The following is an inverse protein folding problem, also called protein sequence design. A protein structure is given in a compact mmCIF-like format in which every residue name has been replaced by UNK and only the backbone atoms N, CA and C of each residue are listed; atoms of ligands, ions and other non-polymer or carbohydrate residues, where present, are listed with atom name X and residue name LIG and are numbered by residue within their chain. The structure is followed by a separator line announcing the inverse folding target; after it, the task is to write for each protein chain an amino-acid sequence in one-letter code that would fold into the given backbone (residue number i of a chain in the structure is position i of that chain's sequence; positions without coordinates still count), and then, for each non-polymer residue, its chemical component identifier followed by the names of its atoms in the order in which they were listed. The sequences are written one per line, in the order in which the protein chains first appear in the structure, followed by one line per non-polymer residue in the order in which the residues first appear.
data_IF_480534807928
#
_entry.id   IF_480534807928
#
_cell.length_a   1.000
_cell.length_b   1.000
_cell.length_c   1.000
_cell.angle_alpha   90.00
_cell.angle_beta   90.00
_cell.angle_gamma   90.00
#
_symmetry.space_group_name_H-M   'P 1'
#
loop_
_entity.id
_entity.type
_entity.pdbx_description
1 polymer ?
#
# COMPACT_ATOMS: atom_id res chain seq x y z
N UNK A 1 22.54 -15.75 -15.33
CA UNK A 1 20.83 -15.86 -14.55
C UNK A 1 19.78 -15.57 -14.97
N UNK A 2 19.26 -16.40 -15.28
CA UNK A 2 17.89 -16.39 -16.21
C UNK A 2 17.25 -15.53 -15.61
N UNK A 3 16.46 -14.54 -15.67
CA UNK A 3 15.21 -13.93 -15.47
C UNK A 3 14.05 -14.67 -15.05
N UNK A 4 14.08 -14.71 -13.78
CA UNK A 4 12.74 -15.13 -13.69
C UNK A 4 11.65 -14.34 -14.32
N UNK A 5 11.34 -15.23 -15.64
CA UNK A 5 10.23 -14.30 -16.40
C UNK A 5 8.90 -14.83 -15.75
N UNK A 6 8.19 -13.92 -15.06
CA UNK A 6 6.88 -13.86 -14.97
C UNK A 6 5.97 -14.31 -16.10
N UNK A 7 5.41 -15.20 -16.43
CA UNK A 7 3.94 -15.13 -17.80
C UNK A 7 3.57 -14.83 -17.90
N UNK A 8 2.25 -13.74 -18.75
CA UNK A 8 0.99 -13.45 -18.25
C UNK A 8 -0.09 -14.42 -17.66
N UNK A 9 0.33 -15.80 -18.02
CA UNK A 9 -0.40 -16.50 -16.70
C UNK A 9 0.11 -16.71 -15.30
N UNK A 10 1.35 -16.48 -15.00
CA UNK A 10 1.64 -16.07 -13.46
C UNK A 10 0.98 -15.31 -13.02
N UNK A 11 1.17 -13.50 -13.76
CA UNK A 11 0.95 -12.47 -13.31
C UNK A 11 -0.80 -12.73 -13.66
N UNK A 12 -1.91 -13.47 -14.14
CA UNK A 12 -2.91 -13.50 -14.02
C UNK A 12 -3.48 -14.10 -13.17
N UNK A 13 -2.53 -14.75 -12.50
CA UNK A 13 -2.59 -16.18 -10.85
C UNK A 13 -2.45 -15.17 -9.90
N UNK A 14 -1.98 -13.94 -9.74
CA UNK A 14 -1.54 -13.26 -8.90
C UNK A 14 -2.69 -11.99 -8.96
N UNK A 15 -2.97 -11.61 -9.81
CA UNK A 15 -4.49 -10.91 -10.00
C UNK A 15 -5.23 -11.17 -9.30
N UNK A 16 -5.93 -12.98 -9.59
CA UNK A 16 -6.67 -13.35 -9.14
C UNK A 16 -6.91 -13.40 -7.53
N UNK A 17 -5.61 -14.19 -7.16
CA UNK A 17 -5.25 -14.15 -5.31
C UNK A 17 -5.56 -12.82 -4.96
N UNK A 18 -5.05 -11.52 -5.30
CA UNK A 18 -5.28 -10.37 -4.89
C UNK A 18 -6.60 -9.67 -4.92
N UNK A 19 -7.37 -10.28 -5.69
CA UNK A 19 -8.55 -10.36 -6.33
C UNK A 19 -10.13 -10.90 -5.16
N UNK A 20 -9.14 -12.06 -4.72
CA UNK A 20 -10.31 -12.80 -4.09
C UNK A 20 -9.95 -12.29 -2.83
N UNK A 21 -8.66 -11.90 -2.00
CA UNK A 21 -8.69 -11.35 -1.03
C UNK A 21 -9.50 -9.83 -0.27
N UNK A 22 -9.91 -9.41 -2.09
CA UNK A 22 -10.13 -7.79 -1.73
C UNK A 22 -11.87 -8.63 -1.67
N UNK A 23 -12.20 -9.20 -2.21
CA UNK A 23 -14.05 -9.72 -2.42
C UNK A 23 -13.85 -10.25 -0.96
N UNK A 24 -13.21 -11.17 -0.13
CA UNK A 24 -13.33 -11.89 1.46
C UNK A 24 -13.55 -10.20 1.97
N UNK A 25 -12.54 -9.68 2.08
CA UNK A 25 -12.20 -8.27 2.62
C UNK A 25 -13.33 -7.51 2.78
N UNK A 26 -14.38 -7.45 2.03
CA UNK A 26 -15.62 -6.75 1.72
C UNK A 26 -16.95 -7.23 1.06
N UNK A 27 -17.04 -8.61 1.89
CA UNK A 27 -17.72 -9.26 1.50
C UNK A 27 -18.97 -8.78 2.08
N UNK A 28 -19.56 -8.10 3.19
CA UNK A 28 -20.59 -7.35 3.47
C UNK A 28 -20.95 -5.68 3.27
N UNK A 29 -19.28 -5.57 2.58
CA UNK A 29 -19.30 -3.58 1.77
C UNK A 29 -20.62 -3.61 0.66
N UNK A 30 -20.60 -2.39 0.51
CA UNK A 30 -21.53 -1.85 -0.77
C UNK A 30 -20.32 -1.66 -1.78
N UNK A 31 -19.12 -1.62 -1.81
CA UNK A 31 -18.06 -1.43 -1.86
C UNK A 31 -17.45 -2.82 -2.65
N UNK A 32 -17.04 -3.22 -3.65
CA UNK A 32 -16.35 -4.22 -3.96
C UNK A 32 -14.52 -4.23 -4.64
N UNK A 33 -13.87 -2.89 -4.32
CA UNK A 33 -13.24 -3.04 -4.50
C UNK A 33 -12.02 -1.97 -3.72
N UNK A 34 -10.55 -1.96 -4.05
CA UNK A 34 -9.58 -0.76 -3.02
C UNK A 34 -10.20 0.57 -3.38
N UNK A 35 -10.18 0.86 -4.67
CA UNK A 35 -10.09 2.17 -5.68
C UNK A 35 -12.03 2.73 -5.01
N UNK A 36 -12.86 1.81 -4.89
CA UNK A 36 -13.91 2.26 -4.16
C UNK A 36 -14.25 2.70 -2.75
N UNK A 37 -13.43 2.04 -2.33
CA UNK A 37 -13.29 2.62 -0.56
C UNK A 37 -13.63 4.06 -0.18
N UNK A 38 -14.99 4.40 0.29
CA UNK A 38 -14.55 5.76 1.05
C UNK A 38 -13.90 5.84 1.79
N UNK A 39 -13.55 7.48 2.27
CA UNK A 39 -12.72 7.97 2.92
C UNK A 39 -12.47 7.63 4.40
N UNK A 40 -13.93 7.33 5.22
CA UNK A 40 -14.22 6.61 6.44
C UNK A 40 -14.22 5.23 6.78
N UNK A 41 -13.85 4.46 5.70
CA UNK A 41 -13.66 3.21 6.07
C UNK A 41 -11.96 2.47 5.39
N UNK A 42 -11.24 3.43 5.11
CA UNK A 42 -9.83 3.32 4.92
C UNK A 42 -9.13 2.81 5.80
N UNK A 43 -9.02 3.59 7.25
CA UNK A 43 -8.40 3.21 8.37
C UNK A 43 -8.43 1.38 8.87
N UNK A 44 -9.72 1.58 8.75
CA UNK A 44 -9.96 0.07 9.13
C UNK A 44 -10.05 -0.93 8.11
N UNK A 45 -10.52 -0.63 6.78
CA UNK A 45 -10.09 -1.67 5.81
C UNK A 45 -8.95 -1.74 5.33
N UNK A 46 -8.05 -0.81 5.28
CA UNK A 46 -6.56 -0.70 4.70
C UNK A 46 -5.96 -1.82 5.27
N UNK A 47 -5.94 -1.90 6.43
CA UNK A 47 -5.39 -2.66 7.26
C UNK A 47 -3.33 -2.15 7.64
N UNK A 48 -3.56 -1.09 8.05
CA UNK A 48 -2.23 -0.45 7.89
C UNK A 48 -1.36 -0.51 9.10
N UNK A 49 0.01 -1.85 8.89
CA UNK A 49 0.70 -1.82 10.08
C UNK A 49 1.07 -0.51 10.67
N UNK A 50 1.03 -1.31 12.09
CA UNK A 50 1.33 0.70 12.95
C UNK A 50 2.98 1.21 13.08
N UNK A 51 3.87 0.41 12.61
CA UNK A 51 4.93 0.58 12.08
C UNK A 51 5.60 2.09 10.68
N UNK A 52 4.20 1.92 9.93
CA UNK A 52 3.82 2.79 8.89
C UNK A 52 3.73 3.91 9.22
N UNK A 53 3.05 3.92 10.54
CA UNK A 53 2.34 5.53 11.03
C UNK A 53 3.54 6.24 10.90
N UNK A 54 5.17 6.69 11.05
CA UNK A 54 6.16 7.25 10.98
C UNK A 54 6.11 7.55 9.50
N UNK A 55 6.54 6.61 8.71
CA UNK A 55 6.54 6.86 7.18
C UNK A 55 5.31 7.62 6.34
N UNK A 56 3.78 7.51 6.65
CA UNK A 56 3.17 8.28 6.19
C UNK A 56 3.07 9.60 6.61
N UNK A 57 3.50 9.83 8.01
CA UNK A 57 3.72 10.92 8.42
C UNK A 57 4.92 12.15 7.74
N UNK A 58 5.94 11.82 7.85
CA UNK A 58 6.84 12.19 7.06
C UNK A 58 6.01 12.53 5.36
N UNK A 59 5.80 11.26 5.09
CA UNK A 59 5.31 11.22 3.24
C UNK A 59 4.11 12.48 3.67
N UNK A 60 3.21 12.60 4.16
CA UNK A 60 1.83 13.63 4.73
C UNK A 60 2.72 15.04 4.31
N UNK A 61 3.63 15.40 5.22
CA UNK A 61 4.48 16.65 5.65
C UNK A 61 5.16 16.90 4.34
N UNK A 62 6.10 16.26 3.67
CA UNK A 62 7.20 16.55 3.22
C UNK A 62 6.66 16.72 1.51
N UNK A 63 5.24 16.04 1.20
CA UNK A 63 4.67 16.32 -0.34
C UNK A 63 3.57 17.00 -0.45
N UNK A 64 2.85 17.81 0.57
CA UNK A 64 1.85 18.67 0.80
C UNK A 64 0.64 17.41 0.74
N UNK A 65 0.32 15.92 0.74
CA UNK A 65 -0.73 16.09 0.16
C UNK A 65 -2.13 16.61 0.50
N UNK A 66 -2.71 16.54 -0.12
CA UNK A 66 -4.50 16.83 -0.28
C UNK A 66 -4.75 15.49 0.56
N UNK A 67 -5.69 15.53 1.69
CA UNK A 67 -6.00 14.23 2.05
C UNK A 67 -6.72 13.22 0.94
N UNK A 68 -7.31 13.55 -0.32
CA UNK A 68 -7.95 12.13 -1.37
C UNK A 68 -6.65 12.23 -2.08
N UNK A 69 -5.46 12.77 -1.76
CA UNK A 69 -4.22 11.98 -2.25
C UNK A 69 -3.75 11.15 -1.48
N UNK A 70 -3.82 11.37 0.08
CA UNK A 70 -3.50 10.09 0.75
C UNK A 70 -4.19 9.15 0.74
N UNK A 71 -5.29 9.29 0.85
CA UNK A 71 -6.78 8.34 0.17
C UNK A 71 -6.03 7.24 -0.39
N UNK A 72 -5.65 8.04 -1.52
CA UNK A 72 -5.50 6.95 -2.56
C UNK A 72 -4.09 6.61 -2.92
N UNK A 73 -3.12 7.23 -2.35
CA UNK A 73 -2.02 6.63 -1.90
C UNK A 73 -2.13 5.27 -0.67
N UNK A 74 -2.79 5.07 -0.33
CA UNK A 74 -3.48 4.47 0.97
C UNK A 74 -4.14 3.45 0.15
N UNK A 75 -5.37 3.26 -0.47
CA UNK A 75 -6.06 2.31 -1.56
C UNK A 75 -4.90 1.35 -2.21
N UNK A 76 -3.79 2.60 -3.30
CA UNK A 76 -2.78 1.55 -4.14
C UNK A 76 -2.17 0.53 -3.33
N UNK A 77 -1.27 1.26 -2.10
CA UNK A 77 -0.69 0.93 -1.23
C UNK A 77 -1.67 -0.87 -0.85
N UNK A 78 -2.60 -0.42 -0.58
CA UNK A 78 -3.57 -1.82 -0.23
C UNK A 78 -3.87 -3.05 -1.52
N UNK A 79 -3.84 -2.59 -2.77
CA UNK A 79 -3.46 -3.32 -4.50
C UNK A 79 -2.07 -4.18 -4.12
N UNK A 80 -1.08 -3.31 -3.59
CA UNK A 80 -0.10 -3.78 -3.57
C UNK A 80 0.10 -4.60 -2.76
N UNK A 81 0.08 -4.79 -1.42
CA UNK A 81 -0.31 -5.65 -0.24
C UNK A 81 -1.59 -6.68 -1.41
N UNK A 82 -2.33 -6.54 -1.58
CA UNK A 82 -3.06 -7.92 -2.08
C UNK A 82 -2.35 -8.68 -3.46
N UNK A 83 -1.53 -7.92 -4.00
CA UNK A 83 -0.89 -8.60 -4.86
C UNK A 83 0.26 -9.53 -4.56
N UNK A 84 0.85 -8.88 -3.06
CA UNK A 84 2.25 -9.97 -2.40
C UNK A 84 1.32 -10.58 -1.73
N UNK A 85 0.22 -10.74 -1.18
CA UNK A 85 -0.28 -11.33 -0.65
C UNK A 85 -0.25 -11.11 1.08
N UNK A 86 -0.16 -10.05 1.12
CA UNK A 86 0.28 -9.31 2.16
C UNK A 86 -1.09 -9.43 3.21
N UNK A 87 -1.53 -9.77 4.42
CA UNK A 87 -3.04 -9.23 5.14
C UNK A 87 -2.75 -7.48 5.68
N UNK A 88 -1.52 -7.33 5.56
CA UNK A 88 -1.12 -5.93 5.99
C UNK A 88 -0.20 -4.89 5.09
N UNK A 89 -0.79 -3.66 5.03
CA UNK A 89 -0.12 -3.04 4.41
C UNK A 89 1.36 -2.67 5.17
N UNK A 90 2.60 -2.53 4.47
CA UNK A 90 3.69 -2.66 5.05
C UNK A 90 4.28 -0.89 4.58
N UNK A 91 5.94 -1.24 4.89
CA UNK A 91 6.60 -0.28 4.58
C UNK A 91 7.06 -0.38 3.10
N UNK A 92 7.41 -1.11 2.55
CA UNK A 92 6.95 -1.59 0.48
C UNK A 92 6.23 -1.11 0.31
N UNK A 93 5.41 -1.53 0.49
CA UNK A 93 3.95 -1.59 -0.07
C UNK A 93 3.53 -0.18 -0.58
N UNK A 94 4.06 1.19 0.69
CA UNK A 94 3.89 2.15 0.36
C UNK A 94 4.95 2.93 -0.48
N UNK A 95 5.97 2.50 -0.19
CA UNK A 95 6.97 3.30 -0.81
C UNK A 95 6.67 2.67 -2.23
N UNK A 96 6.62 1.89 -2.77
CA UNK A 96 6.29 1.11 -4.14
C UNK A 96 5.09 2.05 -4.39
N UNK A 97 3.67 2.16 -4.10
CA UNK A 97 2.56 3.13 -4.51
C UNK A 97 3.40 4.46 -4.66
N UNK A 98 4.19 4.82 -3.79
CA UNK A 98 4.76 6.32 -4.32
C UNK A 98 5.13 6.56 -5.72
N UNK A 99 6.42 5.75 -5.86
CA UNK A 99 7.21 5.48 -7.02
C UNK A 99 6.19 5.24 -8.02
N UNK A 100 5.27 4.49 -8.10
CA UNK A 100 4.16 4.25 -9.30
C UNK A 100 3.17 6.37 -9.56
N UNK A 101 3.60 6.78 -8.53
CA UNK A 101 3.12 7.83 -8.61
C UNK A 101 3.93 8.98 -9.17
N UNK A 102 4.49 9.04 -9.61
CA UNK A 102 6.35 10.21 -9.38
C UNK A 102 6.44 11.32 -8.32
N UNK A 103 5.62 10.42 -7.81
CA UNK A 103 6.21 11.35 -6.52
C UNK A 103 7.79 11.84 -6.52
N UNK A 104 8.60 12.57 -6.33
CA UNK A 104 9.95 12.83 -6.42
C UNK A 104 10.52 12.48 -4.88
N UNK A 105 11.25 11.03 -5.19
CA UNK A 105 11.87 10.50 -4.17
C UNK A 105 12.65 10.30 -4.28
N UNK A 106 13.42 11.49 -3.29
CA UNK A 106 14.72 11.37 -3.32
C UNK A 106 15.47 10.24 -2.14
N UNK A 107 15.48 9.37 -2.56
CA UNK A 107 16.00 8.09 -0.97
C UNK A 107 17.59 8.77 -0.86
N UNK A 108 17.26 9.75 0.13
CA UNK A 108 18.11 10.17 1.34
C UNK A 108 17.45 10.01 2.07
N UNK A 109 17.84 9.02 2.55
CA UNK A 109 17.98 8.78 4.45
C UNK A 109 16.71 9.07 5.15
N UNK A 110 15.62 8.72 4.78
CA UNK A 110 14.45 8.00 6.29
C UNK A 110 15.17 7.61 7.13
N UNK A 111 15.45 7.98 8.38
CA UNK A 111 16.26 7.60 8.90
C UNK A 111 15.51 6.46 9.47
N UNK A 112 16.56 5.18 9.52
CA UNK A 112 16.15 4.19 10.90
C UNK A 112 16.04 4.61 11.99
N UNK A 113 14.91 4.88 12.59
CA UNK A 113 14.88 5.43 14.11
C UNK A 113 15.59 3.79 14.98
N UNK A 114 16.56 3.85 14.98
CA UNK A 114 16.90 2.96 15.86
C UNK A 114 16.66 3.36 17.27
N UNK A 115 15.55 2.38 17.81
CA UNK A 115 15.42 2.94 19.42
C UNK A 115 16.48 2.17 19.91
N UNK A 116 17.27 3.09 20.74
CA UNK A 116 18.19 3.36 21.60
C UNK A 116 17.57 3.68 22.59
N UNK A 117 17.37 3.41 23.68
CA UNK A 117 17.10 4.42 25.25
C UNK A 117 18.66 4.67 25.23
N UNK A 118 18.61 5.67 26.16
CA UNK A 118 19.08 6.36 27.05
C UNK A 118 19.34 7.35 27.49
#
# INVERSE_FOLDING_TARGET
MDSDSMSSADMKQLVEQGRQMQLERFQDQPFKSNGALPHGAIRELCNIRDDCWGLLGDVYERFHFTGRSFDRLLKVSRTIADLDGSLYIENEHISEAMMYRHIPYHVSRIGVHDGATV
#
